data_IF_386938250608
#
_entry.id   IF_386938250608
#
_cell.length_a   1.000
_cell.length_b   1.000
_cell.length_c   1.000
_cell.angle_alpha   90.00
_cell.angle_beta   90.00
_cell.angle_gamma   90.00
#
_symmetry.space_group_name_H-M   'P 1'
#
loop_
_entity.id
_entity.type
_entity.pdbx_description
1 polymer ?
#
# COMPACT_ATOMS: atom_id res chain seq x y z
N UNK A 1 17.38 22.27 -8.63
CA UNK A 1 18.20 22.93 -9.37
C UNK A 1 20.14 22.55 -10.15
N UNK A 2 21.01 22.68 -9.07
CA UNK A 2 22.37 22.55 -9.10
C UNK A 2 22.82 21.52 -9.83
N UNK A 3 22.05 20.39 -9.30
CA UNK A 3 22.85 18.74 -10.46
C UNK A 3 22.16 19.12 -11.70
N UNK A 4 21.19 19.75 -12.52
CA UNK A 4 20.72 20.42 -14.07
C UNK A 4 21.86 21.05 -14.18
N UNK A 5 22.00 22.47 -13.39
CA UNK A 5 23.15 23.15 -13.76
C UNK A 5 24.18 22.70 -14.21
N UNK A 6 24.95 21.56 -13.57
CA UNK A 6 26.01 21.11 -14.07
C UNK A 6 26.15 20.39 -15.51
N UNK A 7 24.86 20.30 -16.55
CA UNK A 7 24.81 20.05 -17.33
C UNK A 7 23.96 18.53 -18.11
N UNK A 8 23.43 17.96 -16.73
CA UNK A 8 23.10 16.65 -16.72
C UNK A 8 21.49 16.75 -16.51
N UNK A 9 20.68 15.91 -17.28
CA UNK A 9 19.30 15.64 -17.66
C UNK A 9 19.18 15.14 -16.05
N UNK A 10 17.98 15.53 -14.92
CA UNK A 10 17.44 15.52 -14.47
C UNK A 10 15.87 15.04 -14.53
N UNK A 11 15.35 13.96 -14.31
CA UNK A 11 13.56 13.44 -14.56
C UNK A 11 13.23 12.88 -13.22
N UNK A 12 12.01 13.61 -12.48
CA UNK A 12 11.62 13.46 -11.26
C UNK A 12 10.59 12.97 -10.99
N UNK A 13 9.93 12.35 -10.97
CA UNK A 13 8.29 11.25 -10.70
C UNK A 13 7.88 12.29 -9.05
N UNK A 14 7.04 13.14 -9.33
CA UNK A 14 6.84 13.53 -7.84
C UNK A 14 5.50 14.51 -8.01
N UNK A 15 4.80 14.68 -7.10
CA UNK A 15 3.30 15.00 -6.83
C UNK A 15 3.09 16.23 -5.94
N UNK A 16 4.46 16.83 -5.39
CA UNK A 16 4.70 18.12 -4.77
C UNK A 16 4.45 19.01 -5.73
N UNK A 17 3.38 20.08 -5.51
CA UNK A 17 3.51 21.21 -6.14
C UNK A 17 4.76 21.97 -6.16
N UNK A 18 5.31 22.97 -5.37
CA UNK A 18 6.53 23.68 -5.34
C UNK A 18 7.40 22.88 -6.42
N UNK A 19 7.53 21.22 -6.26
CA UNK A 19 8.70 20.90 -7.37
C UNK A 19 8.16 20.82 -8.70
N UNK A 20 6.26 20.37 -8.85
CA UNK A 20 5.92 20.71 -9.97
C UNK A 20 5.91 22.45 -10.65
N UNK A 21 5.61 23.21 -10.16
CA UNK A 21 5.61 24.68 -10.53
C UNK A 21 7.31 24.81 -10.55
N UNK A 22 8.31 24.25 -9.95
CA UNK A 22 9.77 25.02 -10.37
C UNK A 22 10.48 23.55 -11.70
N UNK A 23 9.71 22.87 -12.25
CA UNK A 23 10.24 22.46 -13.13
C UNK A 23 10.38 22.99 -15.05
N UNK A 24 11.35 22.56 -15.18
CA UNK A 24 11.89 23.41 -16.44
C UNK A 24 10.49 22.84 -17.62
N UNK A 25 10.31 21.56 -17.64
CA UNK A 25 9.23 20.71 -18.33
C UNK A 25 8.44 19.64 -17.23
N UNK A 26 6.78 19.73 -17.61
CA UNK A 26 6.30 18.57 -17.34
C UNK A 26 6.03 17.40 -18.54
N UNK A 27 5.62 16.57 -17.74
CA UNK A 27 5.18 15.31 -18.52
C UNK A 27 4.02 15.02 -17.51
N UNK A 28 2.82 14.70 -17.60
CA UNK A 28 1.70 14.69 -17.10
C UNK A 28 0.93 13.25 -18.00
N UNK A 29 1.23 12.13 -16.65
CA UNK A 29 0.51 11.12 -17.38
C UNK A 29 -0.64 10.44 -16.64
N UNK A 30 -1.56 10.65 -17.60
CA UNK A 30 -3.27 9.65 -17.46
C UNK A 30 -3.81 9.04 -18.38
N UNK A 31 -5.24 9.58 -18.17
CA UNK A 31 -5.76 10.47 -17.11
C UNK A 31 -6.06 9.82 -16.19
N UNK A 32 -6.22 8.32 -16.05
CA UNK A 32 -6.35 7.79 -14.60
C UNK A 32 -5.71 6.79 -14.64
N UNK A 33 -5.55 5.78 -13.58
CA UNK A 33 -4.41 4.77 -13.11
C UNK A 33 -4.88 3.96 -13.92
N UNK A 34 -3.91 2.43 -14.06
CA UNK A 34 -4.09 1.22 -14.17
C UNK A 34 -4.16 1.45 -15.77
N UNK A 35 -5.13 0.51 -16.09
CA UNK A 35 -6.03 -0.21 -17.51
C UNK A 35 -6.07 1.49 -18.24
N UNK A 36 -6.95 2.59 -17.65
CA UNK A 36 -7.58 4.07 -17.74
C UNK A 36 -6.76 4.76 -17.83
N UNK A 37 -5.10 4.64 -17.49
CA UNK A 37 -3.59 5.19 -18.03
C UNK A 37 -2.99 4.90 -19.27
N UNK A 38 -1.56 5.81 -18.53
CA UNK A 38 -0.53 4.88 -19.42
C UNK A 38 -0.74 6.05 -20.66
N UNK A 39 -1.55 7.33 -21.09
CA UNK A 39 -1.45 7.90 -22.14
C UNK A 39 -0.48 9.48 -21.67
N UNK A 40 0.39 10.18 -22.31
CA UNK A 40 1.17 11.72 -22.19
C UNK A 40 -0.50 13.00 -22.32
N UNK A 41 -1.00 12.91 -21.23
CA UNK A 41 -1.78 14.18 -21.33
C UNK A 41 -1.45 15.27 -21.35
N UNK A 42 -0.24 15.72 -20.89
CA UNK A 42 0.21 16.91 -21.52
C UNK A 42 1.89 17.03 -21.45
N UNK A 43 2.22 17.48 -22.11
CA UNK A 43 4.24 17.91 -22.09
C UNK A 43 3.85 19.57 -22.58
N UNK A 44 4.67 20.12 -21.74
CA UNK A 44 5.56 21.23 -21.88
C UNK A 44 5.79 21.91 -20.40
N UNK A 45 5.43 23.12 -20.80
CA UNK A 45 6.03 24.33 -19.54
C UNK A 45 4.57 24.24 -18.05
N UNK A 46 5.32 24.96 -17.13
CA UNK A 46 4.19 24.52 -16.10
C UNK A 46 3.05 25.94 -16.52
N UNK A 47 3.62 26.77 -17.46
CA UNK A 47 2.46 28.18 -17.61
C UNK A 47 1.71 27.30 -18.87
N UNK A 48 2.16 26.44 -19.70
CA UNK A 48 1.34 25.58 -20.66
C UNK A 48 0.28 24.68 -20.17
N UNK A 49 0.62 24.13 -18.73
CA UNK A 49 -0.13 23.26 -18.14
C UNK A 49 -0.81 23.96 -17.71
N UNK A 50 -1.49 24.87 -16.82
CA UNK A 50 -2.24 25.43 -16.41
C UNK A 50 -3.29 25.69 -17.07
N UNK A 51 -3.27 25.92 -18.64
CA UNK A 51 -4.14 26.22 -19.43
C UNK A 51 -4.73 24.66 -20.52
N UNK A 52 -4.49 23.56 -19.51
CA UNK A 52 -4.83 22.10 -19.86
C UNK A 52 -6.06 21.97 -19.34
N UNK A 53 -7.09 21.52 -20.03
CA UNK A 53 -8.53 21.27 -19.65
C UNK A 53 -8.08 19.51 -19.30
N UNK A 54 -7.65 19.19 -19.95
CA UNK A 54 -7.50 17.71 -20.28
C UNK A 54 -6.88 16.96 -19.14
N UNK A 55 -5.49 17.63 -18.28
CA UNK A 55 -4.68 17.25 -16.94
C UNK A 55 -5.59 17.48 -16.05
N UNK A 56 -5.35 16.21 -14.92
CA UNK A 56 -5.69 16.31 -13.59
C UNK A 56 -5.23 17.14 -13.02
N UNK A 57 -3.71 17.42 -13.12
CA UNK A 57 -2.61 17.93 -12.23
C UNK A 57 -3.22 19.31 -12.53
N UNK A 58 -3.01 19.66 -13.67
CA UNK A 58 -3.54 21.35 -14.00
C UNK A 58 -4.90 21.64 -13.45
N UNK A 59 -6.03 20.58 -13.31
CA UNK A 59 -7.33 21.38 -12.55
C UNK A 59 -6.78 21.15 -11.05
N UNK A 60 -5.85 20.77 -10.23
CA UNK A 60 -5.73 21.08 -9.50
C UNK A 60 -4.76 22.06 -8.68
N UNK A 61 -3.61 21.72 -9.71
CA UNK A 61 -2.91 23.23 -9.89
C UNK A 61 -3.71 24.64 -9.94
N UNK A 62 -4.26 24.85 -10.80
CA UNK A 62 -5.57 26.14 -10.92
C UNK A 62 -6.51 26.30 -10.27
N UNK A 63 -7.04 25.37 -8.99
CA UNK A 63 -7.62 25.45 -7.98
C UNK A 63 -8.93 25.25 -8.80
N UNK A 64 -9.11 24.47 -10.01
CA UNK A 64 -10.35 23.91 -10.30
C UNK A 64 -11.31 23.02 -9.89
N UNK A 65 -10.44 21.92 -9.78
CA UNK A 65 -10.75 20.80 -8.66
C UNK A 65 -9.69 21.29 -7.08
N UNK A 66 -10.55 20.94 -5.98
CA UNK A 66 -9.65 21.26 -4.31
C UNK A 66 -10.07 20.46 -3.35
N UNK A 67 -9.14 20.46 -2.76
CA UNK A 67 -9.83 19.44 -1.46
C UNK A 67 -10.63 19.90 -0.44
N UNK A 68 -11.73 19.47 -0.75
CA UNK A 68 -12.87 19.75 0.34
C UNK A 68 -12.43 20.07 1.89
N UNK A 69 -12.35 21.05 2.72
CA UNK A 69 -12.14 21.83 3.92
C UNK A 69 -13.13 21.21 4.79
N UNK A 70 -13.26 20.37 5.75
CA UNK A 70 -13.94 19.70 6.69
C UNK A 70 -15.13 20.96 7.17
N UNK A 71 -15.93 21.46 7.39
CA UNK A 71 -17.09 21.85 7.80
C UNK A 71 -17.27 22.43 9.27
N UNK A 72 -17.10 20.89 9.86
CA UNK A 72 -17.32 20.75 11.02
C UNK A 72 -16.09 19.84 11.99
N UNK A 73 -15.22 20.70 12.76
CA UNK A 73 -14.51 19.78 13.90
C UNK A 73 -14.90 19.13 14.65
N UNK A 74 -14.29 17.83 15.28
CA UNK A 74 -14.69 17.42 16.14
C UNK A 74 -14.27 17.68 17.13
N UNK A 75 -14.90 18.23 18.29
CA UNK A 75 -14.48 18.48 19.99
C UNK A 75 -13.99 17.12 20.74
N UNK A 76 -13.48 17.44 21.35
CA UNK A 76 -12.80 16.15 22.16
C UNK A 76 -12.57 16.14 23.45
N UNK A 77 -12.79 15.48 24.81
CA UNK A 77 -12.59 15.28 25.75
C UNK A 77 -11.97 14.63 26.48
N UNK A 78 -11.39 13.49 25.72
CA UNK A 78 -10.47 12.25 26.36
C UNK A 78 -9.23 12.53 25.58
N UNK A 79 -8.47 11.72 25.76
CA UNK A 79 -7.00 11.67 25.40
C UNK A 79 -6.05 10.74 25.92
N UNK A 80 -4.37 10.55 25.35
CA UNK A 80 -3.73 9.80 26.19
C UNK A 80 -2.43 10.83 25.83
N UNK A 81 -1.99 10.43 27.14
CA UNK A 81 -0.56 11.83 27.56
C UNK A 81 0.61 10.97 27.53
N UNK A 82 1.15 11.40 26.84
CA UNK A 82 2.95 10.82 26.79
C UNK A 82 3.53 11.95 27.81
N UNK A 83 4.41 11.55 29.00
CA UNK A 83 4.52 12.21 30.07
C UNK A 83 6.59 12.38 29.72
N UNK A 84 6.83 13.50 29.76
CA UNK A 84 8.00 13.52 29.86
C UNK A 84 9.32 12.63 28.48
N UNK A 85 8.80 12.43 27.51
CA UNK A 85 8.85 12.10 26.17
C UNK A 85 10.67 12.69 25.59
N UNK A 86 11.65 11.79 26.01
CA UNK A 86 13.58 11.95 25.78
C UNK A 86 13.79 10.91 25.04
N UNK A 87 13.07 10.72 23.87
CA UNK A 87 13.63 9.72 23.05
C UNK A 87 14.56 10.54 22.12
N UNK A 88 16.00 9.82 21.76
CA UNK A 88 16.79 10.79 20.60
C UNK A 88 16.73 12.23 20.86
N UNK A 89 16.70 13.28 20.14
CA UNK A 89 16.16 14.35 20.42
C UNK A 89 15.26 15.18 21.50
N UNK A 90 14.25 14.63 21.56
CA UNK A 90 13.04 14.65 22.73
C UNK A 90 13.55 16.19 24.04
N UNK A 91 12.89 16.95 23.75
CA UNK A 91 13.03 17.72 25.38
C UNK A 91 12.53 16.92 26.18
N UNK A 92 12.29 16.14 26.41
CA UNK A 92 11.08 15.57 28.14
C UNK A 92 10.09 16.32 27.68
N UNK A 93 9.47 16.45 26.54
CA UNK A 93 8.40 16.99 26.35
C UNK A 93 6.77 16.42 27.00
N UNK A 94 5.93 17.38 27.28
CA UNK A 94 4.92 16.17 27.61
C UNK A 94 3.25 16.78 26.41
N UNK A 95 2.90 15.66 26.21
CA UNK A 95 2.11 15.73 24.38
C UNK A 95 0.99 15.24 25.06
N UNK A 96 -0.43 15.77 24.66
CA UNK A 96 -1.60 14.81 24.66
C UNK A 96 -2.29 14.48 23.32
N UNK A 97 -2.68 13.17 23.19
CA UNK A 97 -3.19 13.14 21.96
C UNK A 97 -4.40 12.83 22.44
N UNK A 98 -5.53 13.58 21.53
CA UNK A 98 -6.79 13.43 21.77
C UNK A 98 -7.70 12.12 21.37
N UNK A 99 -8.64 11.83 21.77
CA UNK A 99 -8.83 10.28 21.25
C UNK A 99 -10.35 11.14 20.09
N UNK A 100 -10.66 9.91 19.22
CA UNK A 100 -12.01 10.41 19.01
C UNK A 100 -11.66 11.46 17.50
N UNK A 101 -10.77 11.97 17.31
CA UNK A 101 -10.61 12.98 16.11
C UNK A 101 -9.53 12.76 15.30
N UNK A 102 -9.17 13.43 13.90
CA UNK A 102 -8.39 13.32 13.52
C UNK A 102 -6.87 13.73 13.76
N UNK A 103 -5.84 13.99 14.17
CA UNK A 103 -4.74 14.01 14.95
C UNK A 103 -3.34 14.20 14.07
N UNK A 104 -3.46 15.10 13.82
CA UNK A 104 -1.73 15.59 12.77
C UNK A 104 -0.73 15.84 13.59
N UNK A 105 0.50 15.05 13.49
CA UNK A 105 2.09 15.05 13.93
C UNK A 105 2.40 15.97 12.91
N UNK A 106 2.61 16.91 12.92
CA UNK A 106 3.78 18.13 11.77
C UNK A 106 4.82 18.60 12.13
N UNK A 107 5.91 18.75 11.60
CA UNK A 107 7.16 19.59 11.62
C UNK A 107 7.90 19.21 10.96
N UNK A 108 9.32 19.83 10.44
CA UNK A 108 10.43 19.76 9.56
C UNK A 108 11.15 18.32 9.82
N UNK A 109 11.56 18.06 8.93
CA UNK A 109 12.35 16.90 9.15
C UNK A 109 13.55 16.25 10.47
N UNK A 110 13.91 15.26 10.92
CA UNK A 110 14.29 15.64 12.04
C UNK A 110 13.90 16.01 13.42
N UNK A 111 12.40 17.11 12.90
CA UNK A 111 12.09 17.31 15.09
C UNK A 111 11.95 16.51 15.81
N UNK A 112 12.13 15.20 15.41
CA UNK A 112 11.20 14.17 16.55
C UNK A 112 9.88 13.46 16.49
N UNK A 113 9.57 13.45 15.47
CA UNK A 113 7.85 12.80 14.87
C UNK A 113 8.10 11.85 15.19
N UNK A 114 8.66 10.88 14.27
CA UNK A 114 8.74 9.59 14.84
C UNK A 114 9.17 8.93 15.88
N UNK A 115 10.50 9.68 16.94
CA UNK A 115 10.67 9.44 17.63
C UNK A 115 9.55 9.53 19.11
N UNK A 116 8.85 10.52 18.64
CA UNK A 116 7.22 10.54 19.37
C UNK A 116 6.09 9.47 19.40
N UNK A 117 5.95 9.44 18.05
CA UNK A 117 4.84 8.28 17.75
C UNK A 117 5.37 7.38 17.77
N UNK A 118 6.24 6.86 17.00
CA UNK A 118 6.47 5.40 16.32
C UNK A 118 7.58 5.18 17.61
N UNK A 119 8.07 5.45 18.54
CA UNK A 119 9.63 5.46 19.22
C UNK A 119 9.01 5.21 20.77
N UNK A 120 8.13 6.15 20.88
CA UNK A 120 7.32 6.52 22.68
C UNK A 120 5.80 6.16 22.33
N UNK A 121 5.02 6.80 22.03
CA UNK A 121 3.40 6.20 22.29
C UNK A 121 3.01 5.38 21.56
N UNK A 122 3.43 5.02 20.46
CA UNK A 122 2.95 3.46 19.78
C UNK A 122 3.54 2.43 20.99
N UNK A 123 4.96 1.88 20.64
CA UNK A 123 4.95 0.94 22.02
C UNK A 123 4.46 1.06 23.32
N UNK A 124 4.00 2.14 23.94
CA UNK A 124 4.04 2.38 25.37
C UNK A 124 2.05 1.73 25.42
N UNK A 125 1.63 2.84 24.64
CA UNK A 125 -0.05 2.45 24.59
C UNK A 125 -0.18 0.51 23.95
N UNK A 126 0.90 0.26 23.27
CA UNK A 126 0.58 -1.54 22.69
C UNK A 126 1.17 -2.16 23.99
N UNK A 127 2.21 -1.80 24.57
CA UNK A 127 2.43 -2.88 25.94
C UNK A 127 1.21 -2.75 27.08
N UNK A 128 0.84 -1.24 27.39
CA UNK A 128 -0.29 -1.15 28.32
C UNK A 128 -1.74 -2.10 27.86
N UNK A 129 -1.86 -2.40 26.67
CA UNK A 129 -2.76 -2.67 25.76
C UNK A 129 -2.55 -4.67 26.05
N UNK A 130 -2.04 -4.82 25.63
CA UNK A 130 -1.80 -6.33 25.51
C UNK A 130 -0.82 -6.78 26.22
N UNK A 131 -0.06 -6.27 27.28
CA UNK A 131 1.32 -6.66 27.89
C UNK A 131 2.37 -7.25 27.43
N UNK A 132 2.79 -7.14 26.12
CA UNK A 132 3.94 -7.47 25.23
C UNK A 132 3.72 -6.49 24.15
N UNK A 133 5.17 -6.63 23.49
CA UNK A 133 5.48 -5.71 22.95
C UNK A 133 6.66 -5.01 23.10
N UNK A 134 7.46 -3.94 21.49
CA UNK A 134 8.48 -3.29 21.77
C UNK A 134 8.64 -2.46 22.77
N UNK A 135 9.95 -2.74 23.51
CA UNK A 135 10.15 -1.48 24.15
C UNK A 135 10.01 -0.18 24.25
N UNK A 136 9.27 0.47 24.60
CA UNK A 136 9.27 2.39 24.19
C UNK A 136 10.75 2.77 24.66
N UNK A 137 10.08 3.90 23.83
CA UNK A 137 11.75 4.71 24.31
C UNK A 137 11.86 5.81 26.00
N UNK A 138 12.64 6.54 25.75
CA UNK A 138 12.39 6.73 27.26
C UNK A 138 11.69 8.06 27.35
N UNK A 139 10.76 7.63 28.51
CA UNK A 139 9.44 8.89 28.81
C UNK A 139 9.52 8.68 30.33
N UNK A 140 8.71 9.80 30.58
CA UNK A 140 8.31 9.05 32.40
C UNK A 140 7.08 8.32 32.62
N UNK A 141 5.77 8.18 31.68
CA UNK A 141 4.57 7.58 31.85
C UNK A 141 3.64 8.03 30.90
N UNK A 142 2.78 6.99 31.08
CA UNK A 142 1.77 7.14 29.98
C UNK A 142 0.45 7.77 30.88
N UNK A 143 -0.51 8.36 30.85
CA UNK A 143 -1.77 8.82 31.38
C UNK A 143 -2.84 9.31 30.46
N UNK A 144 -3.89 9.36 31.15
CA UNK A 144 -5.20 9.71 30.18
C UNK A 144 -6.25 8.37 30.23
N UNK A 145 -7.16 8.18 29.00
CA UNK A 145 -8.20 7.61 28.97
C UNK A 145 -7.42 6.32 28.76
N UNK A 146 -6.26 5.62 28.52
CA UNK A 146 -5.62 4.84 27.63
C UNK A 146 -6.64 3.30 27.84
N UNK A 147 -7.33 2.92 29.40
CA UNK A 147 -8.07 1.85 29.62
C UNK A 147 -9.31 2.15 28.44
N UNK A 148 -9.69 3.34 27.84
CA UNK A 148 -11.09 2.88 26.75
C UNK A 148 -10.22 2.69 25.37
N UNK A 149 -8.99 2.23 25.32
CA UNK A 149 -8.28 1.54 23.85
C UNK A 149 -8.74 0.31 23.83
N UNK A 150 -9.21 -0.56 22.72
CA UNK A 150 -9.38 -1.73 22.57
C UNK A 150 -8.54 -2.16 22.06
N UNK A 151 -7.45 -1.54 20.89
CA UNK A 151 -6.58 -2.08 19.90
C UNK A 151 -5.92 -0.79 19.41
N UNK A 152 -4.36 -0.85 19.27
CA UNK A 152 -3.57 0.13 18.42
C UNK A 152 -2.96 -0.41 17.58
N UNK A 153 -3.06 0.04 16.21
CA UNK A 153 -2.66 -0.55 15.05
C UNK A 153 -1.85 0.81 14.80
N UNK A 154 -0.73 0.41 13.73
CA UNK A 154 0.18 1.26 12.93
C UNK A 154 0.04 0.93 11.71
N UNK A 155 0.21 1.70 11.00
CA UNK A 155 -0.45 1.36 9.25
C UNK A 155 1.28 1.93 8.59
N UNK A 156 1.79 1.87 7.92
CA UNK A 156 3.17 1.86 7.85
C UNK A 156 3.49 1.46 5.68
N UNK A 157 4.74 1.88 5.62
CA UNK A 157 5.05 1.84 3.86
C UNK A 157 5.83 0.96 3.76
N UNK A 158 5.46 -0.37 4.63
CA UNK A 158 6.65 -1.62 4.23
C UNK A 158 6.04 -2.36 3.48
N UNK A 159 6.22 -3.47 2.57
CA UNK A 159 6.12 -3.95 2.05
C UNK A 159 5.11 -5.06 2.06
N UNK A 160 4.01 -5.08 1.68
CA UNK A 160 2.81 -6.13 2.04
C UNK A 160 3.25 -7.50 2.18
N UNK A 161 4.37 -7.80 1.39
CA UNK A 161 5.21 -9.05 1.85
C UNK A 161 6.54 -8.64 1.22
N UNK A 162 7.28 -10.23 1.52
CA UNK A 162 8.98 -9.55 0.71
C UNK A 162 9.05 -11.38 -0.45
N UNK A 163 7.62 -11.72 -0.43
CA UNK A 163 7.79 -12.38 -1.26
C UNK A 163 6.88 -11.84 -2.55
N UNK A 164 7.01 -12.97 -4.23
CA UNK A 164 6.18 -12.43 -4.94
C UNK A 164 5.08 -13.22 -4.47
N UNK A 165 4.46 -14.04 -3.74
CA UNK A 165 3.51 -14.93 -3.35
C UNK A 165 2.59 -13.69 -2.52
N UNK A 166 2.94 -12.77 -2.17
CA UNK A 166 1.78 -11.52 -1.39
C UNK A 166 1.64 -10.54 -2.60
N UNK A 167 0.19 -10.76 -2.46
CA UNK A 167 -0.49 -9.73 -3.28
C UNK A 167 -1.70 -9.18 -2.33
N UNK A 168 -2.71 -8.11 -3.36
CA UNK A 168 -3.43 -7.67 -2.78
C UNK A 168 -4.96 -8.60 -2.13
N UNK A 169 -5.26 -9.20 -2.39
CA UNK A 169 -6.33 -10.70 -2.04
C UNK A 169 -5.45 -11.61 -1.46
N UNK A 170 -4.76 -11.71 -1.64
CA UNK A 170 -3.80 -12.41 0.03
C UNK A 170 -3.57 -11.48 1.09
N UNK A 171 -3.74 -10.59 1.31
CA UNK A 171 -3.20 -10.16 2.04
C UNK A 171 -4.13 -9.29 2.90
N UNK A 172 -5.82 -9.04 2.32
CA UNK A 172 -6.75 -8.90 2.93
C UNK A 172 -7.91 -10.44 3.37
N UNK A 173 -6.63 -11.32 2.75
CA UNK A 173 -7.80 -12.59 3.13
C UNK A 173 -9.05 -13.03 2.75
N UNK A 174 -9.04 -12.19 1.63
CA UNK A 174 -10.46 -12.41 0.58
C UNK A 174 -10.05 -13.35 -0.44
N UNK A 175 -8.74 -13.75 -0.90
CA UNK A 175 -8.74 -15.30 -1.72
C UNK A 175 -8.79 -16.42 -0.31
N UNK A 176 -9.35 -16.33 0.49
CA UNK A 176 -9.79 -17.79 1.03
C UNK A 176 -11.31 -18.03 1.24
N UNK A 177 -12.13 -17.10 1.10
CA UNK A 177 -13.31 -17.16 0.64
C UNK A 177 -13.30 -17.68 -0.89
N UNK A 178 -12.78 -17.17 -1.30
CA UNK A 178 -12.75 -17.45 -3.20
C UNK A 178 -12.31 -18.54 -3.54
N UNK A 179 -11.34 -19.08 -2.89
CA UNK A 179 -11.01 -20.52 -2.64
C UNK A 179 -11.76 -21.76 -2.42
N UNK A 180 -12.46 -21.18 -1.30
CA UNK A 180 -13.84 -21.87 -0.94
C UNK A 180 -14.96 -21.75 -1.90
N UNK A 181 -15.02 -20.57 -2.52
CA UNK A 181 -16.27 -20.98 -3.51
C UNK A 181 -15.91 -21.91 -5.05
N UNK A 182 -14.48 -21.70 -5.37
CA UNK A 182 -14.12 -22.81 -5.97
C UNK A 182 -14.10 -24.00 -5.77
N UNK A 183 -13.59 -24.51 -4.74
CA UNK A 183 -14.30 -25.89 -4.51
C UNK A 183 -15.26 -26.38 -3.87
N UNK A 184 -16.66 -25.26 -3.92
CA UNK A 184 -17.76 -25.55 -4.05
C UNK A 184 -18.55 -25.90 -5.34
N UNK A 185 -17.64 -25.49 -6.63
CA UNK A 185 -18.46 -25.66 -7.85
C UNK A 185 -18.90 -27.57 -7.81
N UNK A 186 -19.84 -27.20 -8.60
CA UNK A 186 -19.86 -29.28 -9.14
C UNK A 186 -19.23 -29.39 -9.49
N UNK A 187 -18.23 -29.26 -10.62
CA UNK A 187 -16.71 -29.87 -11.16
C UNK A 187 -15.69 -29.72 -10.18
N UNK A 188 -15.54 -29.12 -8.92
CA UNK A 188 -14.64 -29.32 -8.07
C UNK A 188 -14.96 -30.54 -7.32
N UNK A 189 -16.65 -30.00 -6.73
CA UNK A 189 -16.74 -31.29 -5.79
C UNK A 189 -17.04 -32.56 -6.47
N UNK A 190 -16.94 -33.04 -7.35
CA UNK A 190 -16.96 -34.15 -8.77
C UNK A 190 -15.43 -35.46 -8.39
N UNK A 191 -14.57 -34.07 -8.19
CA UNK A 191 -13.17 -34.62 -8.17
C UNK A 191 -12.62 -34.51 -7.38
N UNK A 192 -13.37 -34.13 -6.05
CA UNK A 192 -12.94 -34.22 -4.69
C UNK A 192 -11.81 -33.20 -4.71
N UNK A 193 -12.30 -31.73 -5.20
CA UNK A 193 -10.97 -31.01 -4.70
C UNK A 193 -11.48 -30.06 -3.51
N UNK A 194 -10.46 -29.64 -2.62
CA UNK A 194 -10.41 -29.10 -2.01
C UNK A 194 -10.39 -27.25 -1.87
N UNK A 195 -10.55 -26.30 -0.82
CA UNK A 195 -9.91 -25.28 -1.00
C UNK A 195 -8.18 -24.87 -1.57
N UNK A 196 -7.35 -26.36 -0.48
CA UNK A 196 -6.39 -26.01 -0.63
C UNK A 196 -5.60 -26.10 -2.32
N UNK A 197 -6.47 -26.91 -3.28
CA UNK A 197 -6.02 -27.10 -4.26
C UNK A 197 -6.39 -25.94 -5.33
N UNK A 198 -7.21 -25.03 -4.97
CA UNK A 198 -7.36 -23.45 -5.63
C UNK A 198 -6.07 -22.22 -4.74
N UNK A 199 -5.09 -23.11 -4.03
CA UNK A 199 -4.11 -22.15 -4.00
C UNK A 199 -2.77 -22.36 -5.07
N UNK A 200 -2.30 -20.88 -5.02
CA UNK A 200 -0.60 -20.95 -5.75
C UNK A 200 -0.02 -21.30 -4.57
N UNK A 201 0.24 -21.07 -3.25
CA UNK A 201 1.32 -21.48 -2.29
C UNK A 201 1.18 -22.48 -1.75
N UNK A 202 0.25 -23.52 -2.20
CA UNK A 202 0.46 -24.86 -1.60
C UNK A 202 0.62 -25.69 -2.52
N UNK A 203 1.17 -26.81 -2.40
CA UNK A 203 1.29 -28.53 -3.78
C UNK A 203 -0.18 -29.06 -3.32
N UNK A 204 -0.40 -29.31 -4.34
CA UNK A 204 -2.00 -29.85 -4.81
C UNK A 204 -2.31 -29.80 -6.14
N UNK A 205 -2.44 -28.01 -6.15
CA UNK A 205 -3.20 -27.82 -7.75
C UNK A 205 -2.42 -26.69 -8.30
N UNK A 206 -1.76 -25.98 -7.58
CA UNK A 206 -0.04 -25.18 -8.20
C UNK A 206 0.29 -25.66 -9.26
N UNK A 207 1.05 -25.39 -10.32
CA UNK A 207 2.34 -25.63 -11.22
C UNK A 207 3.43 -26.45 -10.38
N UNK A 208 3.77 -27.03 -10.35
CA UNK A 208 4.82 -27.48 -9.59
C UNK A 208 6.29 -27.27 -10.31
N UNK A 209 6.59 -26.85 -11.29
CA UNK A 209 7.71 -26.30 -11.93
C UNK A 209 8.24 -24.77 -11.47
N UNK A 210 7.11 -23.97 -11.48
CA UNK A 210 7.13 -22.80 -11.23
C UNK A 210 6.95 -22.76 -9.54
N UNK A 211 6.48 -23.69 -8.91
CA UNK A 211 6.04 -23.63 -7.39
C UNK A 211 5.16 -22.39 -7.19
N UNK A 212 3.88 -22.48 -8.17
CA UNK A 212 3.15 -21.67 -8.11
C UNK A 212 3.13 -20.04 -8.28
N UNK A 213 4.61 -19.60 -9.06
CA UNK A 213 4.84 -18.15 -9.03
C UNK A 213 4.62 -17.93 -10.60
N UNK A 214 4.45 -18.54 -11.16
CA UNK A 214 4.24 -18.60 -12.67
C UNK A 214 5.08 -17.89 -13.20
N UNK A 215 6.63 -17.77 -12.67
CA UNK A 215 7.64 -17.50 -13.69
C UNK A 215 8.89 -18.18 -13.00
N UNK A 216 10.24 -17.89 -13.63
CA UNK A 216 10.89 -18.94 -12.98
C UNK A 216 12.21 -17.74 -12.87
N UNK A 217 12.88 -17.40 -11.62
CA UNK A 217 14.01 -16.59 -11.44
C UNK A 217 15.10 -16.98 -11.91
N UNK A 218 16.31 -16.52 -13.18
CA UNK A 218 17.14 -17.13 -13.35
C UNK A 218 18.10 -15.81 -13.10
N UNK A 219 18.84 -16.37 -11.80
CA UNK A 219 20.22 -15.49 -10.93
C UNK A 219 21.19 -15.46 -12.49
N UNK A 220 21.48 -14.15 -11.95
CA UNK A 220 22.88 -13.62 -12.78
C UNK A 220 23.47 -13.33 -11.72
N UNK A 221 25.33 -13.58 -12.16
CA UNK A 221 25.72 -12.96 -10.96
C UNK A 221 26.67 -11.31 -11.15
N UNK A 222 26.12 -10.90 -12.17
CA UNK A 222 26.57 -9.56 -12.53
C UNK A 222 25.36 -8.61 -12.96
N UNK A 223 24.05 -9.33 -13.46
CA UNK A 223 22.71 -8.04 -13.29
C UNK A 223 22.13 -8.79 -12.43
N UNK A 224 21.15 -7.40 -12.64
CA UNK A 224 19.38 -7.75 -11.99
C UNK A 224 19.21 -9.21 -12.36
N UNK A 225 18.93 -9.94 -12.04
CA UNK A 225 17.84 -11.20 -11.98
C UNK A 225 16.50 -11.24 -12.83
N UNK A 226 16.75 -12.13 -13.73
CA UNK A 226 15.77 -12.12 -14.57
C UNK A 226 14.56 -13.29 -14.49
N UNK A 227 13.14 -12.64 -14.80
CA UNK A 227 12.28 -13.33 -14.89
C UNK A 227 11.59 -13.99 -15.94
N UNK A 228 11.33 -15.54 -16.06
CA UNK A 228 10.73 -15.55 -17.68
C UNK A 228 9.61 -16.50 -17.35
N UNK A 229 8.49 -16.17 -18.17
CA UNK A 229 7.15 -16.67 -18.11
C UNK A 229 7.53 -18.53 -17.45
N UNK A 230 6.88 -19.19 -16.98
CA UNK A 230 6.74 -20.52 -16.73
C UNK A 230 5.88 -21.16 -17.89
N UNK A 231 7.09 -22.15 -18.21
CA UNK A 231 6.79 -22.75 -20.06
C UNK A 231 5.29 -23.71 -19.56
N UNK A 232 6.02 -24.54 -18.25
CA UNK A 232 4.80 -25.49 -18.18
C UNK A 232 3.58 -25.43 -17.63
N UNK A 233 2.94 -24.02 -17.62
CA UNK A 233 1.40 -23.55 -16.94
C UNK A 233 1.41 -22.15 -17.79
N UNK A 234 2.36 -21.70 -18.65
CA UNK A 234 2.53 -20.42 -19.57
C UNK A 234 2.08 -19.36 -18.79
N UNK A 235 2.42 -19.05 -17.68
CA UNK A 235 2.26 -18.42 -16.32
C UNK A 235 1.46 -18.62 -15.65
N UNK A 236 0.62 -19.56 -16.06
CA UNK A 236 -1.28 -19.10 -15.40
C UNK A 236 -1.45 -20.19 -13.04
N UNK A 237 0.02 -20.21 -12.83
CA UNK A 237 -0.03 -20.70 -11.57
C UNK A 237 0.00 -21.87 -11.40
N UNK A 238 -1.17 -22.45 -11.97
CA UNK A 238 -2.21 -23.78 -11.81
C UNK A 238 -1.69 -24.76 -12.54
N UNK A 239 -2.13 -26.11 -12.45
CA UNK A 239 -2.28 -27.39 -13.04
C UNK A 239 -4.10 -27.24 -13.80
N UNK A 240 -4.06 -27.57 -14.89
CA UNK A 240 -5.33 -27.60 -15.87
C UNK A 240 -6.18 -27.97 -15.68
N UNK A 241 -6.36 -29.10 -14.88
CA UNK A 241 -7.48 -29.81 -13.99
C UNK A 241 -8.47 -28.72 -12.97
N UNK A 242 -7.17 -27.78 -12.57
CA UNK A 242 -7.78 -26.55 -11.14
C UNK A 242 -8.51 -25.58 -12.06
N UNK A 243 -7.55 -25.37 -13.54
CA UNK A 243 -8.57 -24.19 -14.43
C UNK A 243 -9.64 -25.00 -14.75
N UNK A 244 -10.22 -26.02 -15.19
CA UNK A 244 -11.20 -26.18 -16.03
C UNK A 244 -12.20 -26.02 -14.68
N UNK A 245 -11.97 -25.80 -13.18
CA UNK A 245 -13.08 -25.27 -12.52
C UNK A 245 -13.23 -23.75 -12.78
N UNK A 246 -14.51 -23.53 -13.42
CA UNK A 246 -15.34 -22.48 -13.38
C UNK A 246 -16.34 -22.09 -12.58
N UNK A 247 -16.18 -20.37 -12.29
CA UNK A 247 -17.69 -19.79 -11.82
C UNK A 247 -18.03 -18.72 -12.78
N UNK A 248 -19.24 -18.65 -13.04
CA UNK A 248 -19.39 -17.66 -14.02
C UNK A 248 -18.23 -17.57 -15.81
N UNK A 249 -18.14 -18.74 -15.68
CA UNK A 249 -16.99 -18.90 -16.94
C UNK A 249 -15.19 -18.58 -16.75
N UNK A 250 -15.10 -18.36 -15.71
CA UNK A 250 -13.97 -17.76 -15.04
C UNK A 250 -13.22 -18.95 -14.32
N UNK A 251 -11.48 -19.13 -14.54
CA UNK A 251 -10.99 -20.09 -13.42
C UNK A 251 -10.90 -19.13 -12.59
N UNK A 252 -10.27 -20.12 -11.52
CA UNK A 252 -9.51 -19.08 -10.72
C UNK A 252 -8.21 -17.91 -10.55
N UNK A 253 -7.46 -18.67 -12.20
CA UNK A 253 -6.64 -17.66 -12.51
C UNK A 253 -7.22 -16.33 -13.62
N UNK A 254 -8.41 -16.68 -13.54
CA UNK A 254 -8.78 -15.05 -14.15
C UNK A 254 -9.58 -14.74 -13.25
N UNK A 255 -10.12 -14.71 -12.27
CA UNK A 255 -10.36 -14.27 -10.98
C UNK A 255 -9.25 -13.31 -10.44
N UNK A 256 -7.46 -14.08 -10.76
CA UNK A 256 -7.02 -13.53 -9.83
C UNK A 256 -5.90 -12.15 -11.02
N UNK A 257 -6.28 -12.43 -12.44
CA UNK A 257 -6.16 -11.29 -13.10
C UNK A 257 -7.14 -9.96 -13.39
N UNK A 258 -8.21 -10.25 -13.13
CA UNK A 258 -9.22 -8.83 -12.68
C UNK A 258 -8.65 -8.39 -11.99
N UNK A 259 -9.07 -6.82 -12.15
CA UNK A 259 -9.13 -5.32 -11.45
C UNK A 259 -9.84 -5.67 -10.26
N UNK A 260 -9.94 -4.81 -9.42
CA UNK A 260 -10.58 -4.82 -7.91
C UNK A 260 -11.86 -4.43 -8.69
N UNK A 261 -11.87 -3.48 -9.62
CA UNK A 261 -13.29 -3.12 -10.11
C UNK A 261 -14.41 -4.20 -10.85
N UNK A 262 -13.55 -4.78 -11.83
CA UNK A 262 -14.09 -5.90 -12.12
C UNK A 262 -14.68 -6.84 -11.64
N UNK A 263 -14.09 -7.32 -10.38
CA UNK A 263 -14.28 -8.31 -9.11
C UNK A 263 -15.63 -7.99 -8.56
N UNK A 264 -15.84 -6.37 -8.56
CA UNK A 264 -16.94 -5.81 -7.66
C UNK A 264 -18.14 -5.83 -8.15
N UNK A 265 -18.37 -5.46 -9.68
CA UNK A 265 -19.38 -5.76 -10.73
C UNK A 265 -19.69 -7.19 -10.77
#
# INVERSE_FOLDING_TARGET
KKLRDLGNTVIVVEHEEEIIRAADTIIDIGPLAGYQGGEVVFQGSVDELIHSDKSLTAKYLTGRETIDEPKHYRKWNSYIEVQGARENNLKGIDVKFPLGVITCVTGVSGSGKSSLVKGILYPAVRRELYETGLKPGSFSGLSGDVTRLKSIEIIDQNPIGKSSRSNPVTYIKAYDEIRKLFADQPYAKHNNMNPSHFSFNIAGGRCEECQGEGVIKVSMQFMADVELVCESCGGKRFKDDVLEVKYHDRSIYDILEMTVDDAIE
#
